data_IF_472920319827
#
_entry.id   IF_472920319827
#
_cell.length_a   1.000
_cell.length_b   1.000
_cell.length_c   1.000
_cell.angle_alpha   90.00
_cell.angle_beta   90.00
_cell.angle_gamma   90.00
#
_symmetry.space_group_name_H-M   'P 1'
#
loop_
_entity.id
_entity.type
_entity.pdbx_description
1 polymer ?
#
# COMPACT_ATOMS: atom_id res chain seq x y z
N UNK A 1 16.45 -2.28 6.75
CA UNK A 1 15.29 -0.85 6.39
C UNK A 1 14.15 -1.86 5.49
N UNK A 2 13.00 -2.00 6.48
CA UNK A 2 11.90 -2.37 5.93
C UNK A 2 11.25 -1.75 4.56
N UNK A 3 11.45 -2.34 3.33
CA UNK A 3 10.99 -1.73 2.26
C UNK A 3 9.03 -1.45 1.95
N UNK A 4 8.69 -2.18 2.54
CA UNK A 4 6.73 -2.34 2.72
C UNK A 4 6.37 -1.08 2.23
N UNK A 5 6.75 0.08 3.17
CA UNK A 5 5.74 1.16 2.94
C UNK A 5 6.58 2.13 2.19
N UNK A 6 7.31 2.08 1.07
CA UNK A 6 8.44 3.01 0.62
C UNK A 6 7.55 3.51 -0.74
N UNK A 7 6.18 2.58 -1.30
CA UNK A 7 5.05 3.14 -2.02
C UNK A 7 4.33 4.59 -1.66
N UNK A 8 4.81 4.73 -0.24
CA UNK A 8 4.10 6.09 -0.07
C UNK A 8 5.50 7.01 -0.28
N UNK A 9 6.42 6.65 0.22
CA UNK A 9 7.40 8.06 -0.21
C UNK A 9 7.47 7.99 -1.96
N UNK A 10 7.19 7.33 -2.84
CA UNK A 10 7.22 6.69 -3.86
C UNK A 10 5.77 8.00 -4.21
N UNK A 11 5.09 7.93 -3.99
CA UNK A 11 3.65 8.29 -4.23
C UNK A 11 3.74 9.81 -3.96
N UNK A 12 4.49 10.28 -2.36
CA UNK A 12 4.71 11.88 -2.06
C UNK A 12 5.62 12.29 -3.27
N UNK A 13 5.91 11.46 -4.46
CA UNK A 13 7.34 12.14 -4.95
C UNK A 13 6.63 12.19 -6.12
N UNK A 14 5.25 11.16 -6.95
CA UNK A 14 4.92 10.87 -8.19
C UNK A 14 3.76 11.06 -8.12
N UNK A 15 3.08 12.47 -8.57
CA UNK A 15 1.73 12.74 -8.94
C UNK A 15 0.98 11.83 -9.49
N UNK A 16 1.21 10.82 -10.27
CA UNK A 16 0.32 9.69 -11.35
C UNK A 16 0.66 8.51 -10.50
N UNK A 17 1.34 8.47 -9.27
CA UNK A 17 1.09 7.01 -8.66
C UNK A 17 0.36 7.73 -7.28
N UNK A 18 0.14 8.67 -7.18
CA UNK A 18 -0.78 9.33 -6.16
C UNK A 18 -1.66 9.23 -6.53
N UNK A 19 -2.39 10.01 -7.61
CA UNK A 19 -3.48 9.79 -8.16
C UNK A 19 -3.77 8.21 -8.23
N UNK A 20 -3.42 7.33 -8.89
CA UNK A 20 -3.86 6.27 -9.56
C UNK A 20 -4.46 5.45 -8.10
N UNK A 21 -3.41 5.81 -6.93
CA UNK A 21 -3.89 5.44 -5.32
C UNK A 21 -4.96 5.76 -4.84
N UNK A 22 -5.22 7.13 -5.05
CA UNK A 22 -6.11 7.85 -4.38
C UNK A 22 -7.73 7.20 -4.93
N UNK A 23 -7.64 7.47 -6.31
CA UNK A 23 -8.32 6.30 -7.48
C UNK A 23 -8.91 5.33 -6.83
N UNK A 24 -7.93 4.55 -6.93
CA UNK A 24 -7.91 3.08 -5.89
C UNK A 24 -8.70 3.02 -4.50
N UNK A 25 -8.63 4.02 -3.94
CA UNK A 25 -9.29 3.81 -2.67
C UNK A 25 -10.39 4.36 -2.82
N UNK A 26 -10.46 5.86 -3.71
CA UNK A 26 -12.38 6.26 -3.60
C UNK A 26 -13.16 5.11 -4.31
N UNK A 27 -12.61 3.74 -4.92
CA UNK A 27 -13.51 3.04 -5.77
C UNK A 27 -13.96 2.03 -5.17
N UNK A 28 -15.14 1.51 -5.12
CA UNK A 28 -15.60 0.25 -4.37
C UNK A 28 -15.08 -1.15 -5.28
N UNK A 29 -14.21 -0.86 -6.39
CA UNK A 29 -13.56 -2.22 -7.15
C UNK A 29 -12.52 -2.53 -6.73
N UNK A 30 -12.42 -3.79 -7.17
CA UNK A 30 -10.62 -4.55 -6.84
C UNK A 30 -10.14 -3.51 -7.75
N UNK A 31 -8.95 -3.25 -7.37
CA UNK A 31 -7.64 -2.36 -8.19
C UNK A 31 -6.31 -3.12 -8.01
N UNK A 32 -5.26 -2.83 -8.91
CA UNK A 32 -4.08 -3.10 -8.86
C UNK A 32 -3.07 -2.10 -9.11
N UNK A 33 -2.18 -1.42 -7.65
CA UNK A 33 -1.23 -0.43 -8.36
C UNK A 33 0.07 -0.93 -7.98
N UNK A 34 1.20 -1.10 -9.86
CA UNK A 34 1.92 -1.79 -9.13
C UNK A 34 3.33 -0.35 -9.45
N UNK A 35 4.23 -0.86 -8.36
CA UNK A 35 5.64 -0.29 -8.93
C UNK A 35 6.53 -0.68 -8.99
N UNK A 36 7.63 -0.26 -9.11
CA UNK A 36 9.06 -1.35 -9.21
C UNK A 36 9.22 -2.35 -8.25
N UNK A 37 8.95 -2.15 -6.97
CA UNK A 37 9.12 -2.97 -5.82
C UNK A 37 7.52 -3.71 -5.90
N UNK A 38 7.03 -3.53 -5.79
CA UNK A 38 5.52 -3.58 -4.91
C UNK A 38 4.20 -3.42 -6.05
N UNK A 39 3.65 -4.32 -5.34
CA UNK A 39 2.12 -4.87 -6.12
C UNK A 39 1.25 -4.30 -5.15
N UNK A 40 0.29 -3.87 -4.92
CA UNK A 40 -0.49 -3.28 -3.99
C UNK A 40 -1.99 -3.96 -4.60
N UNK A 41 -2.74 -4.35 -3.95
CA UNK A 41 -3.88 -4.91 -4.23
C UNK A 41 -4.55 -4.12 -3.20
N UNK A 42 -5.88 -3.35 -3.85
CA UNK A 42 -6.79 -2.23 -3.75
C UNK A 42 -7.81 -3.37 -3.22
N UNK A 43 -8.45 -3.72 -2.38
CA UNK A 43 -9.79 -4.82 -2.21
C UNK A 43 -11.02 -3.65 -1.69
N UNK A 44 -11.74 -2.85 -2.90
CA UNK A 44 -12.55 -1.85 -2.95
C UNK A 44 -13.49 -2.33 -1.42
N UNK A 45 -14.44 -3.79 -1.38
CA UNK A 45 -15.39 -4.13 -0.69
C UNK A 45 -14.93 -4.05 0.48
N UNK A 46 -13.72 -4.67 0.64
CA UNK A 46 -12.93 -5.01 1.90
C UNK A 46 -12.53 -3.47 2.85
N UNK A 47 -12.33 -2.48 2.15
CA UNK A 47 -11.56 -1.39 2.42
C UNK A 47 -10.46 -1.31 3.00
N UNK A 48 -9.55 -2.46 2.44
CA UNK A 48 -8.68 -3.09 2.65
C UNK A 48 -7.18 -3.33 1.27
N UNK A 49 -6.17 -2.37 1.71
CA UNK A 49 -4.77 -2.64 0.71
C UNK A 49 -3.73 -3.81 1.10
N UNK A 50 -3.91 -4.60 0.10
CA UNK A 50 -2.61 -5.58 -0.04
C UNK A 50 -1.52 -5.16 -0.52
N UNK A 51 -0.28 -5.43 0.10
CA UNK A 51 0.57 -4.82 -0.25
C UNK A 51 2.04 -5.87 -0.05
N UNK A 52 2.41 -6.06 -1.03
CA UNK A 52 3.41 -7.29 -1.36
C UNK A 52 4.30 -6.88 -2.11
N UNK A 53 5.41 -7.61 -2.52
CA UNK A 53 6.11 -7.80 -3.21
C UNK A 53 6.08 -7.84 -4.89
N UNK A 54 6.92 -7.02 -6.03
CA UNK A 54 6.35 -7.13 -7.81
C UNK A 54 5.82 -8.44 -7.62
N UNK A 55 6.68 -9.16 -7.57
CA UNK A 55 6.83 -11.05 -7.60
C UNK A 55 7.63 -11.74 -6.71
N UNK A 56 7.23 -12.78 -6.45
CA UNK A 56 8.12 -13.63 -5.89
C UNK A 56 9.75 -13.61 -6.47
N UNK A 57 9.86 -13.45 -7.23
CA UNK A 57 11.14 -13.21 -8.20
C UNK A 57 12.06 -12.37 -8.06
N UNK A 58 11.12 -10.99 -7.45
CA UNK A 58 11.53 -10.02 -7.55
C UNK A 58 12.75 -9.88 -6.22
N UNK A 59 14.24 -8.71 -6.92
CA UNK A 59 15.46 -8.78 -5.83
C UNK A 59 14.70 -8.38 -4.39
N UNK A 60 13.65 -7.52 -4.06
CA UNK A 60 12.77 -7.00 -2.99
C UNK A 60 11.67 -8.39 -2.32
N UNK A 61 11.90 -9.26 -3.33
CA UNK A 61 10.89 -10.25 -2.15
C UNK A 61 11.17 -10.40 -0.91
N UNK A 62 12.19 -11.02 -0.77
CA UNK A 62 12.67 -11.18 0.94
C UNK A 62 12.89 -9.83 1.87
N UNK A 63 12.47 -8.68 1.22
CA UNK A 63 12.93 -7.04 1.79
C UNK A 63 11.14 -6.71 2.08
N UNK A 64 10.44 -7.07 1.38
CA UNK A 64 8.42 -6.49 1.56
C UNK A 64 8.23 -7.77 1.93
N UNK A 65 8.08 -7.08 3.63
CA UNK A 65 6.94 -8.34 4.79
C UNK A 65 5.31 -8.16 3.55
N UNK A 66 4.47 -9.11 3.55
CA UNK A 66 3.44 -8.67 3.06
C UNK A 66 2.29 -8.04 4.19
N UNK A 67 1.87 -7.15 3.57
CA UNK A 67 0.86 -6.50 4.64
C UNK A 67 -0.43 -6.39 4.40
N UNK A 68 -1.63 -6.19 4.87
CA UNK A 68 -3.26 -5.78 4.70
C UNK A 68 -3.29 -4.45 5.67
N UNK A 69 -3.30 -3.60 4.80
CA UNK A 69 -3.57 -2.29 5.81
C UNK A 69 -5.32 -1.35 4.75
N UNK A 70 -5.40 -0.91 6.01
CA UNK A 70 -6.90 -0.56 5.84
C UNK A 70 -6.83 0.95 5.35
N UNK A 71 -8.03 1.31 4.36
CA UNK A 71 -8.03 2.51 3.34
C UNK A 71 -7.61 3.48 4.32
N UNK A 72 -8.05 3.89 5.32
CA UNK A 72 -8.44 4.69 6.51
C UNK A 72 -6.41 5.07 6.73
N UNK A 73 -5.72 4.17 7.01
CA UNK A 73 -4.74 3.91 7.34
C UNK A 73 -3.54 4.57 6.28
N UNK A 74 -4.01 4.05 4.98
CA UNK A 74 -3.61 4.55 3.26
C UNK A 74 -3.32 5.79 3.56
N UNK A 75 -4.32 6.93 3.89
CA UNK A 75 -4.69 7.61 3.79
C UNK A 75 -4.17 8.60 4.91
N UNK A 76 -3.91 8.14 6.15
CA UNK A 76 -3.26 8.69 7.33
C UNK A 76 -1.66 8.62 6.72
N UNK A 77 -1.22 7.74 6.09
CA UNK A 77 0.66 7.44 5.61
C UNK A 77 0.85 8.47 4.60
N UNK A 78 0.12 8.63 3.84
CA UNK A 78 -0.02 9.55 2.76
C UNK A 78 0.11 11.38 3.00
N UNK A 79 -0.51 11.24 4.40
CA UNK A 79 -0.91 12.83 4.75
C UNK A 79 0.45 12.59 5.68
N UNK A 80 1.10 11.81 5.97
CA UNK A 80 2.06 11.87 7.45
C UNK A 80 1.61 11.88 8.19
N UNK A 81 0.65 11.62 8.66
CA UNK A 81 -0.45 11.09 10.25
C UNK A 81 -0.27 9.01 10.39
N UNK A 82 1.49 9.41 10.85
CA UNK A 82 1.63 7.94 11.05
C UNK A 82 1.53 7.30 12.42
N UNK A 83 1.46 8.53 13.30
CA UNK A 83 1.21 8.75 14.64
C UNK A 83 0.13 8.35 14.77
N UNK A 84 -1.29 8.41 14.14
CA UNK A 84 -2.60 8.39 13.94
C UNK A 84 -3.07 7.12 13.72
N UNK A 85 -1.82 5.86 13.16
CA UNK A 85 -2.31 4.31 12.84
C UNK A 85 -2.36 3.35 14.22
N UNK A 86 -3.61 3.27 14.26
CA UNK A 86 -3.91 2.28 15.52
C UNK A 86 -3.27 1.06 14.93
N UNK A 87 -3.17 -0.21 16.23
CA UNK A 87 -2.47 -1.29 16.52
C UNK A 87 -4.13 -2.35 15.72
N UNK A 88 -4.10 -3.06 14.33
CA UNK A 88 -4.63 -3.68 13.51
C UNK A 88 -5.22 -2.73 12.39
N UNK A 89 -4.50 -1.75 12.36
CA UNK A 89 -5.23 -1.15 10.75
C UNK A 89 -4.18 -1.97 10.00
N UNK A 90 -3.07 -2.26 10.29
CA UNK A 90 -1.67 -2.90 9.67
C UNK A 90 -1.68 -4.42 10.32
N UNK A 91 -1.72 -5.22 9.53
CA UNK A 91 -1.83 -6.85 9.57
C UNK A 91 -0.76 -7.48 8.71
N UNK A 92 0.17 -8.60 9.06
CA UNK A 92 0.72 -9.55 8.22
C UNK A 92 -0.80 -9.80 7.32
N UNK A 93 -0.14 -10.12 6.24
CA UNK A 93 -0.54 -10.69 5.08
C UNK A 93 -0.35 -11.87 5.26
N UNK A 94 -1.21 -12.89 5.33
CA UNK A 94 -1.24 -14.40 5.34
C UNK A 94 -1.19 -14.89 3.67
#
# INVERSE_FOLDING_TARGET
MITTFDFIFMAQRDSKLMEAIHNALASQENTVVCTDMHRISFLGFKQTAIVEALSDNSPFSYKIVPKAIKFSAVIKMLNGEWEDICEGDIIDAN
#
